data_IF_933826339810
#
_entry.id   IF_933826339810
#
_cell.length_a   1.000
_cell.length_b   1.000
_cell.length_c   1.000
_cell.angle_alpha   90.00
_cell.angle_beta   90.00
_cell.angle_gamma   90.00
#
_symmetry.space_group_name_H-M   'P 1'
#
loop_
_entity.id
_entity.type
_entity.pdbx_description
1 polymer ?
#
# COMPACT_ATOMS: atom_id res chain seq x y z
N UNK A 1 -13.10 -0.61 5.41
CA UNK A 1 -13.72 -1.35 4.21
C UNK A 1 -12.14 -1.88 4.00
N UNK A 2 -12.65 -3.02 2.86
CA UNK A 2 -11.62 -4.40 2.52
C UNK A 2 -11.19 -4.43 0.91
N UNK A 3 -10.17 -5.42 0.85
CA UNK A 3 -9.93 -5.36 -0.90
C UNK A 3 -11.27 -6.16 -1.17
N UNK A 4 -11.20 -6.61 -2.31
CA UNK A 4 -11.96 -7.59 -3.19
C UNK A 4 -11.99 -8.93 -3.00
N UNK A 5 -12.37 -10.02 -2.07
CA UNK A 5 -12.14 -11.63 -2.08
C UNK A 5 -10.84 -11.98 -2.91
N UNK A 6 -10.57 -11.36 -4.32
CA UNK A 6 -9.46 -12.23 -5.17
C UNK A 6 -8.06 -11.60 -4.44
N UNK A 7 -8.01 -10.91 -3.82
CA UNK A 7 -6.82 -10.75 -2.77
C UNK A 7 -6.86 -10.77 -1.52
N UNK A 8 -7.35 -11.77 -0.95
CA UNK A 8 -7.75 -12.49 0.87
C UNK A 8 -6.37 -13.03 1.04
N UNK A 9 -5.39 -13.28 0.22
CA UNK A 9 -4.00 -13.81 0.67
C UNK A 9 -3.11 -12.07 0.75
N UNK A 10 -3.33 -10.93 0.44
CA UNK A 10 -2.33 -9.98 0.87
C UNK A 10 -2.18 -9.63 2.16
N UNK A 11 -1.37 -9.60 2.80
CA UNK A 11 -0.73 -9.24 4.21
C UNK A 11 -1.58 -7.97 4.66
N UNK A 12 -2.03 -6.57 3.49
CA UNK A 12 -2.38 -5.75 3.86
C UNK A 12 -4.19 -6.25 4.29
N UNK A 13 -4.59 -6.63 3.08
CA UNK A 13 -5.65 -7.46 3.84
C UNK A 13 -6.20 -8.12 4.66
N UNK A 14 -5.06 -9.46 5.01
CA UNK A 14 -5.33 -9.71 6.27
C UNK A 14 -5.20 -9.06 7.40
N UNK A 15 -4.25 -8.12 7.44
CA UNK A 15 -4.45 -6.89 8.90
C UNK A 15 -5.68 -6.28 8.53
N UNK A 16 -6.16 -5.81 7.92
CA UNK A 16 -7.38 -4.93 7.41
C UNK A 16 -8.29 -5.95 7.81
N UNK A 17 -8.50 -6.94 7.45
CA UNK A 17 -9.73 -8.41 8.26
C UNK A 17 -9.64 -8.20 9.69
N UNK A 18 -8.35 -8.27 10.20
CA UNK A 18 -8.30 -8.41 11.87
C UNK A 18 -8.48 -7.18 12.63
N UNK A 19 -7.82 -5.56 11.81
CA UNK A 19 -8.18 -4.97 12.52
C UNK A 19 -9.66 -4.84 12.49
N UNK A 20 -10.45 -4.88 11.13
CA UNK A 20 -12.01 -5.47 11.82
C UNK A 20 -12.45 -5.72 12.72
N UNK A 21 -12.18 -6.80 12.81
CA UNK A 21 -12.56 -8.33 13.99
C UNK A 21 -14.31 -8.07 13.29
N UNK A 22 -14.81 -8.36 13.96
CA UNK A 22 -16.33 -8.45 13.97
C UNK A 22 -16.91 -7.56 12.84
N UNK A 23 -16.96 -6.24 12.98
CA UNK A 23 -17.36 -5.12 12.43
C UNK A 23 -17.78 -5.18 11.05
N UNK A 24 -19.26 -5.27 10.87
CA UNK A 24 -19.68 -4.68 9.19
C UNK A 24 -18.46 -4.13 8.53
N UNK A 25 -18.45 -4.77 7.58
CA UNK A 25 -17.90 -4.43 6.32
C UNK A 25 -18.81 -3.71 5.60
N UNK A 26 -18.41 -2.29 5.39
CA UNK A 26 -19.27 -1.51 4.10
C UNK A 26 -18.91 -1.50 3.31
N UNK A 27 -17.75 -1.67 2.45
CA UNK A 27 -17.33 -2.17 1.16
C UNK A 27 -16.29 -2.47 0.64
N UNK A 28 -16.68 -3.35 -0.52
CA UNK A 28 -14.69 -3.49 -0.55
C UNK A 28 -14.58 -3.19 -1.65
N UNK A 29 -13.14 -2.98 -2.20
CA UNK A 29 -12.47 -1.96 -3.26
C UNK A 29 -11.31 -2.46 -3.95
N UNK A 30 -11.21 -2.66 -4.89
CA UNK A 30 -10.14 -3.53 -5.87
C UNK A 30 -8.65 -2.54 -5.56
N UNK A 31 -8.40 -1.81 -5.16
CA UNK A 31 -7.28 -1.22 -5.40
C UNK A 31 -6.91 0.12 -3.73
N UNK A 32 -6.07 0.40 -3.52
CA UNK A 32 -5.78 1.02 -2.77
C UNK A 32 -5.98 2.54 -2.72
N UNK A 33 -5.90 3.00 -4.29
CA UNK A 33 -6.55 4.56 -4.40
C UNK A 33 -7.60 4.63 -4.27
N UNK A 34 -8.36 3.85 -4.77
CA UNK A 34 -10.18 3.30 -4.25
C UNK A 34 -10.71 3.44 -3.06
N UNK A 35 -9.71 3.01 -2.09
CA UNK A 35 -9.37 3.25 -0.51
C UNK A 35 -9.16 4.15 -0.20
N UNK A 36 -8.18 4.95 -0.62
CA UNK A 36 -8.12 6.45 -0.44
C UNK A 36 -8.89 7.74 -0.21
N UNK A 37 -9.51 7.28 -1.50
CA UNK A 37 -10.71 8.43 -1.96
C UNK A 37 -12.02 7.95 -0.91
N UNK A 38 -12.24 6.82 -0.73
CA UNK A 38 -13.25 6.61 0.45
C UNK A 38 -12.71 7.07 1.75
N UNK A 39 -11.71 6.76 1.96
CA UNK A 39 -11.37 7.42 3.09
C UNK A 39 -10.95 8.93 3.40
N UNK A 40 -10.53 9.92 2.66
CA UNK A 40 -10.80 10.90 2.40
C UNK A 40 -11.76 11.58 2.48
N UNK A 41 -12.88 10.79 1.98
CA UNK A 41 -14.26 11.62 2.15
C UNK A 41 -14.95 11.23 3.67
N UNK A 42 -14.27 10.61 4.17
CA UNK A 42 -14.73 10.26 5.25
C UNK A 42 -15.65 8.78 5.36
N UNK A 43 -16.36 8.24 4.38
CA UNK A 43 -16.95 7.36 3.92
C UNK A 43 -15.96 5.83 4.87
N UNK A 44 -15.08 5.71 5.38
CA UNK A 44 -14.57 4.50 6.32
C UNK A 44 -13.16 5.07 6.07
N UNK A 45 -12.93 3.90 6.94
CA UNK A 45 -10.97 3.30 7.21
C UNK A 45 -10.05 2.67 6.12
N UNK A 46 -9.54 2.93 5.62
CA UNK A 46 -8.34 2.57 4.51
C UNK A 46 -7.12 2.35 5.57
N UNK A 47 -6.31 0.95 5.56
CA UNK A 47 -4.97 0.56 5.39
C UNK A 47 -4.02 0.65 4.34
N UNK A 48 -3.49 1.66 4.63
CA UNK A 48 -2.25 2.57 3.29
C UNK A 48 -1.19 2.34 3.87
N UNK A 49 -0.26 2.39 2.98
CA UNK A 49 1.32 2.50 3.24
C UNK A 49 1.40 4.52 3.74
N UNK A 50 2.31 4.31 4.46
CA UNK A 50 2.60 6.18 5.18
C UNK A 50 2.70 7.17 4.34
N UNK A 51 3.45 6.59 3.20
CA UNK A 51 3.83 7.43 2.18
C UNK A 51 2.74 8.46 1.54
N UNK A 52 1.86 7.54 1.13
CA UNK A 52 0.23 8.31 0.65
C UNK A 52 -0.59 8.01 1.52
N UNK A 53 -1.34 7.54 3.07
CA UNK A 53 -1.60 8.76 3.64
C UNK A 53 -0.96 9.84 4.66
N UNK A 54 0.19 10.08 4.39
CA UNK A 54 0.92 11.18 5.15
C UNK A 54 0.54 12.21 4.22
N UNK A 55 0.45 11.97 2.76
CA UNK A 55 0.22 12.92 2.02
C UNK A 55 -1.23 13.55 1.88
N UNK A 56 -2.06 13.23 2.54
CA UNK A 56 -3.52 13.63 2.59
C UNK A 56 -3.67 14.43 3.54
N UNK A 57 -3.80 15.79 3.50
CA UNK A 57 -4.14 16.55 4.66
C UNK A 57 -5.53 16.49 5.55
N UNK A 58 -6.50 15.50 4.85
CA UNK A 58 -7.80 15.17 5.21
C UNK A 58 -7.64 13.81 5.68
N UNK A 59 -7.10 13.23 5.92
CA UNK A 59 -6.55 11.86 6.66
C UNK A 59 -6.25 12.21 8.47
N UNK A 60 -6.87 11.45 9.22
CA UNK A 60 -6.52 11.16 10.45
C UNK A 60 -5.61 9.78 10.71
N UNK A 61 -4.57 9.64 11.01
CA UNK A 61 -4.10 8.27 11.55
C UNK A 61 -4.88 7.95 12.76
N UNK A 62 -4.93 6.65 12.10
CA UNK A 62 -5.53 5.75 13.85
C UNK A 62 -4.49 5.74 14.69
N UNK A 63 -4.49 5.25 15.36
CA UNK A 63 -3.16 4.39 16.54
C UNK A 63 -4.07 2.89 16.87
N UNK A 64 -2.37 2.22 16.26
CA UNK A 64 -2.45 0.59 16.08
C UNK A 64 -1.48 -0.06 16.85
N UNK A 65 -1.77 -0.72 17.80
CA UNK A 65 -0.64 -1.44 19.06
C UNK A 65 -0.28 -2.19 18.64
N UNK A 66 -1.50 -3.23 17.32
CA UNK A 66 -0.42 -4.59 16.94
C UNK A 66 0.55 -4.27 15.11
N UNK A 67 1.30 -5.34 14.85
CA UNK A 67 2.38 -5.03 14.01
C UNK A 67 1.57 -4.60 12.65
N UNK A 68 2.04 -3.37 12.34
CA UNK A 68 1.35 -3.28 10.88
C UNK A 68 2.23 -4.57 9.74
N UNK A 69 1.12 -4.27 9.09
CA UNK A 69 1.41 -5.11 7.33
C UNK A 69 2.96 -4.54 6.70
N UNK A 70 3.57 -5.38 5.92
CA UNK A 70 4.59 -5.02 5.18
C UNK A 70 4.52 -5.30 3.53
N UNK A 71 5.05 -5.43 3.13
CA UNK A 71 4.83 -5.31 1.67
C UNK A 71 6.26 -4.86 0.92
N UNK A 72 6.86 -6.10 0.40
CA UNK A 72 8.62 -5.92 -0.35
C UNK A 72 7.73 -4.96 -1.74
N UNK A 73 8.59 -3.99 -2.12
CA UNK A 73 8.49 -3.81 -3.03
C UNK A 73 9.43 -4.13 -4.11
N UNK A 74 9.51 -4.75 -5.07
CA UNK A 74 10.72 -5.42 -6.33
C UNK A 74 10.38 -3.91 -7.71
N UNK A 75 11.96 -3.61 -8.07
CA UNK A 75 11.87 -3.42 -9.12
C UNK A 75 12.39 -4.45 -10.27
N UNK A 76 11.36 -4.91 -11.06
CA UNK A 76 11.51 -6.15 -12.10
C UNK A 76 12.21 -5.28 -13.10
N UNK A 77 12.91 -5.95 -14.26
CA UNK A 77 13.20 -5.69 -15.54
C UNK A 77 12.76 -7.07 -16.44
N UNK A 78 12.85 -7.50 -17.58
CA UNK A 78 12.92 -8.23 -18.83
C UNK A 78 14.76 -8.43 -18.63
N UNK A 79 14.49 -9.88 -18.59
CA UNK A 79 16.30 -10.53 -18.57
C UNK A 79 17.24 -9.93 -19.84
N UNK A 80 16.61 -9.61 -20.94
CA UNK A 80 17.34 -9.14 -21.99
C UNK A 80 17.44 -7.43 -21.99
N UNK A 81 17.16 -6.72 -20.85
CA UNK A 81 16.80 -5.43 -20.68
C UNK A 81 17.56 -5.12 -19.78
N UNK A 82 18.18 -6.46 -18.86
CA UNK A 82 19.03 -6.19 -17.59
C UNK A 82 20.64 -5.58 -18.11
N UNK A 83 21.14 -5.65 -18.91
CA UNK A 83 22.54 -5.46 -19.55
C UNK A 83 22.09 -3.92 -20.47
N UNK A 84 21.08 -3.25 -20.75
CA UNK A 84 20.72 -1.77 -21.40
C UNK A 84 21.77 -0.49 -20.69
N UNK A 85 22.18 -0.19 -21.15
CA UNK A 85 22.70 1.09 -20.62
C UNK A 85 21.76 2.04 -19.67
N UNK A 86 20.56 2.63 -20.61
CA UNK A 86 19.78 3.34 -20.05
C UNK A 86 18.69 2.64 -19.05
N UNK A 87 18.44 1.65 -18.97
CA UNK A 87 17.75 0.84 -18.07
C UNK A 87 18.46 0.50 -16.74
N UNK A 88 19.82 0.41 -16.85
CA UNK A 88 20.64 0.38 -15.43
C UNK A 88 20.72 1.68 -14.95
N UNK A 89 20.85 2.81 -15.77
CA UNK A 89 20.56 4.21 -15.02
C UNK A 89 19.93 4.45 -14.59
N UNK A 90 18.50 3.92 -14.90
CA UNK A 90 17.49 3.79 -14.38
C UNK A 90 17.48 2.92 -12.69
N UNK A 91 17.86 2.23 -12.96
CA UNK A 91 17.63 1.03 -12.23
C UNK A 91 18.55 1.75 -11.00
N UNK A 92 19.62 2.08 -11.34
CA UNK A 92 20.60 3.03 -10.24
C UNK A 92 19.83 3.97 -9.47
N UNK A 93 19.65 4.68 -10.23
CA UNK A 93 18.81 6.39 -9.60
C UNK A 93 17.49 5.43 -8.85
N UNK A 94 17.06 4.71 -8.72
CA UNK A 94 15.59 4.35 -8.45
C UNK A 94 16.21 3.63 -6.75
N UNK A 95 17.00 2.75 -7.05
CA UNK A 95 17.81 2.52 -5.92
C UNK A 95 18.62 3.02 -5.06
N UNK A 96 19.16 4.08 -5.54
CA UNK A 96 19.88 4.93 -4.73
C UNK A 96 18.76 5.94 -4.12
N UNK A 97 17.90 6.34 -4.75
CA UNK A 97 16.94 7.30 -3.80
C UNK A 97 15.85 6.65 -3.23
N UNK A 98 15.34 5.28 -3.38
CA UNK A 98 14.67 4.23 -2.58
C UNK A 98 15.54 4.21 -1.31
N UNK A 99 16.89 4.29 -1.22
CA UNK A 99 16.61 4.21 0.64
C UNK A 99 16.36 5.46 1.30
N UNK A 100 16.09 6.46 0.77
CA UNK A 100 15.38 7.24 1.64
C UNK A 100 13.98 7.68 2.48
N UNK A 101 13.32 6.17 1.56
CA UNK A 101 12.05 5.91 2.00
C UNK A 101 12.29 4.39 2.72
N UNK A 102 12.25 5.00 4.12
CA UNK A 102 12.03 3.73 4.85
C UNK A 102 10.38 3.70 4.87
N UNK A 103 10.50 2.43 3.80
CA UNK A 103 8.89 1.52 4.38
C UNK A 103 8.63 0.98 5.56
#
# INVERSE_FOLDING_TARGET
MVYDAQFVDLPQQQWLLNIAGERRIGCELSDVSSQLVVACSGAGIAGSPRFLGDAQPGLKRIEYDGAPFSRNVWLVVHHDLKRSVPIRAVMDFLTHTSKSVRL
#
